data_IF_138084502495
#
_entry.id   IF_138084502495
#
_cell.length_a   1.000
_cell.length_b   1.000
_cell.length_c   1.000
_cell.angle_alpha   90.00
_cell.angle_beta   90.00
_cell.angle_gamma   90.00
#
_symmetry.space_group_name_H-M   'P 1'
#
loop_
_entity.id
_entity.type
_entity.pdbx_description
1 polymer ?
#
# COMPACT_ATOMS: atom_id res chain seq x y z
N UNK A 1 14.45 -12.40 13.93
CA UNK A 1 14.10 -11.89 12.45
C UNK A 1 14.88 -11.76 11.17
N UNK A 2 14.22 -12.71 10.12
CA UNK A 2 15.10 -12.88 8.74
C UNK A 2 14.83 -11.72 8.18
N UNK A 3 15.77 -11.00 7.40
CA UNK A 3 16.11 -9.93 6.14
C UNK A 3 14.77 -9.99 5.75
N UNK A 4 14.49 -11.28 5.13
CA UNK A 4 13.32 -11.09 3.78
C UNK A 4 12.41 -10.49 5.31
N UNK A 5 11.36 -11.19 6.27
CA UNK A 5 10.66 -10.32 6.95
C UNK A 5 10.58 -9.31 7.04
N UNK A 6 11.79 -8.49 7.64
CA UNK A 6 11.58 -7.01 7.08
C UNK A 6 11.00 -6.58 5.91
N UNK A 7 11.26 -7.06 5.04
CA UNK A 7 11.52 -6.63 3.71
C UNK A 7 9.91 -7.11 3.17
N UNK A 8 9.64 -7.79 3.09
CA UNK A 8 8.30 -8.45 2.80
C UNK A 8 7.06 -7.54 3.88
N UNK A 9 7.14 -6.98 5.02
CA UNK A 9 6.27 -6.42 5.73
C UNK A 9 6.26 -5.15 6.40
N UNK A 10 7.11 -4.85 5.06
CA UNK A 10 7.46 -3.19 5.54
C UNK A 10 5.90 -2.39 4.86
N UNK A 11 5.38 -1.68 5.39
CA UNK A 11 4.25 -0.59 5.11
C UNK A 11 4.46 0.33 3.95
N UNK A 12 5.64 0.72 3.87
CA UNK A 12 6.32 1.54 2.82
C UNK A 12 6.85 0.57 1.42
N UNK A 13 7.20 -0.30 1.48
CA UNK A 13 7.37 -1.32 0.25
C UNK A 13 5.62 -1.89 -0.32
N UNK A 14 4.66 -2.28 0.82
CA UNK A 14 2.98 -2.64 0.33
C UNK A 14 2.44 -1.56 -0.04
N UNK A 15 2.76 -0.15 0.23
CA UNK A 15 2.27 1.15 -0.62
C UNK A 15 3.14 0.76 -2.24
N UNK A 16 4.33 0.99 -1.94
CA UNK A 16 5.07 1.15 -3.93
C UNK A 16 4.52 0.04 -3.92
N UNK A 17 4.56 -0.91 -3.87
CA UNK A 17 3.94 -2.19 -4.75
C UNK A 17 2.50 -1.77 -4.98
N UNK A 18 1.47 -1.44 -4.01
CA UNK A 18 0.35 -1.39 -4.43
C UNK A 18 0.42 -0.18 -5.39
N UNK A 19 1.01 0.70 -5.81
CA UNK A 19 0.83 1.86 -6.29
C UNK A 19 1.41 1.31 -7.68
N UNK A 20 2.71 0.51 -8.22
CA UNK A 20 3.16 0.02 -9.19
C UNK A 20 2.02 -1.10 -9.68
N UNK A 21 1.09 -1.80 -8.68
CA UNK A 21 -0.18 -2.71 -9.36
C UNK A 21 -0.86 -1.80 -10.14
N UNK A 22 -1.11 -0.37 -9.50
CA UNK A 22 -2.58 0.40 -9.48
C UNK A 22 -2.03 0.94 -11.13
N UNK A 23 -1.02 1.60 -11.34
CA UNK A 23 -0.62 1.97 -12.30
C UNK A 23 -0.32 1.43 -13.89
N UNK A 24 0.06 0.40 -13.61
CA UNK A 24 0.51 -0.63 -14.65
C UNK A 24 -1.31 -1.38 -15.15
N UNK A 25 -2.02 -1.83 -13.92
CA UNK A 25 -2.97 -2.70 -14.17
C UNK A 25 -4.21 -1.55 -14.48
N UNK A 26 -4.28 -0.50 -14.24
CA UNK A 26 -4.91 0.89 -14.60
C UNK A 26 -4.40 1.05 -15.86
N UNK A 27 -3.56 1.42 -16.58
CA UNK A 27 -3.03 1.64 -17.89
C UNK A 27 -3.71 0.29 -18.76
N UNK A 28 -3.49 -0.93 -18.69
CA UNK A 28 -4.19 -2.13 -19.30
C UNK A 28 -6.04 -2.14 -19.08
N UNK A 29 -6.62 -1.70 -18.23
CA UNK A 29 -7.85 -1.48 -18.39
C UNK A 29 -8.27 -0.36 -18.84
N UNK A 30 -7.49 1.06 -18.86
CA UNK A 30 -7.80 2.46 -19.68
C UNK A 30 -8.34 1.83 -21.13
N UNK A 31 -6.78 0.87 -21.52
CA UNK A 31 -7.12 0.69 -22.75
C UNK A 31 -7.95 -0.26 -23.37
N UNK A 32 -8.87 -1.10 -22.43
CA UNK A 32 -9.78 -1.86 -22.68
C UNK A 32 -10.87 -1.84 -21.85
N UNK A 33 -11.02 -0.56 -22.04
CA UNK A 33 -12.15 -0.19 -21.34
C UNK A 33 -13.71 -0.40 -22.31
N UNK A 34 -13.29 -0.71 -23.52
CA UNK A 34 -14.52 -0.78 -24.31
C UNK A 34 -14.60 -2.25 -24.82
N UNK A 35 -14.18 -3.20 -23.98
CA UNK A 35 -14.26 -4.82 -23.77
C UNK A 35 -14.60 -4.93 -22.75
N UNK A 36 -16.04 -5.92 -23.09
CA UNK A 36 -16.95 -6.56 -21.74
C UNK A 36 -15.80 -7.89 -21.10
N UNK A 37 -14.53 -7.86 -21.06
CA UNK A 37 -13.71 -8.28 -20.75
C UNK A 37 -13.24 -7.96 -19.01
N UNK A 38 -13.67 -8.89 -17.99
CA UNK A 38 -12.93 -8.78 -17.00
C UNK A 38 -12.09 -10.15 -16.38
N UNK A 39 -10.95 -9.26 -17.12
CA UNK A 39 -9.91 -10.48 -16.78
C UNK A 39 -8.77 -9.75 -15.96
N UNK A 40 -7.61 -10.67 -15.43
CA UNK A 40 -6.28 -10.67 -14.70
C UNK A 40 -5.99 -8.79 -14.04
N UNK A 41 -6.39 -7.96 -14.90
CA UNK A 41 -5.71 -6.58 -14.91
C UNK A 41 -7.03 -6.24 -13.58
N UNK A 42 -7.82 -6.64 -13.82
CA UNK A 42 -9.03 -5.82 -12.89
C UNK A 42 -8.89 -6.70 -11.28
N UNK A 43 -8.34 -8.20 -11.36
CA UNK A 43 -8.42 -8.40 -10.10
C UNK A 43 -6.86 -7.80 -9.20
N UNK A 44 -5.86 -7.81 -10.27
CA UNK A 44 -4.37 -6.87 -9.96
C UNK A 44 -4.76 -5.66 -9.46
N UNK A 45 -5.60 -4.70 -10.33
CA UNK A 45 -5.98 -3.41 -9.61
C UNK A 45 -6.90 -3.45 -8.01
N UNK A 46 -7.49 -3.94 -7.90
CA UNK A 46 -8.24 -4.67 -6.71
C UNK A 46 -6.91 -4.82 -5.58
N UNK A 47 -6.45 -6.00 -5.99
CA UNK A 47 -5.25 -5.91 -4.98
C UNK A 47 -4.76 -5.09 -4.80
N UNK A 48 -3.94 -4.36 -5.79
CA UNK A 48 -3.67 -3.12 -5.83
C UNK A 48 -3.94 -1.99 -4.26
N UNK A 49 -5.07 -2.21 -5.06
CA UNK A 49 -6.05 -0.98 -3.59
C UNK A 49 -6.29 -1.72 -2.33
N UNK A 50 -6.33 -3.13 -2.21
CA UNK A 50 -6.04 -3.88 -0.84
C UNK A 50 -4.71 -3.85 -0.50
N UNK A 51 -3.63 -3.09 -0.96
CA UNK A 51 -2.29 -3.28 -0.81
C UNK A 51 -2.10 -1.89 -0.05
N UNK A 52 -2.17 -1.10 -0.28
CA UNK A 52 -2.24 0.51 -0.30
C UNK A 52 -3.57 0.50 1.15
N UNK A 53 -4.71 0.28 1.34
CA UNK A 53 -5.55 0.08 2.03
C UNK A 53 -4.90 -0.47 3.50
N UNK A 54 -4.64 -1.40 3.53
CA UNK A 54 -3.52 -2.47 4.45
C UNK A 54 -2.77 -1.78 4.98
N UNK A 55 -2.02 -0.75 4.60
CA UNK A 55 -0.54 0.32 4.88
C UNK A 55 -1.19 1.40 5.61
N UNK A 56 -2.08 1.87 5.16
CA UNK A 56 -3.08 3.22 6.04
C UNK A 56 -2.99 2.71 7.92
N UNK A 57 -3.19 1.53 8.24
CA UNK A 57 -3.74 1.53 9.59
C UNK A 57 -2.13 1.84 10.33
N UNK A 58 -1.71 1.02 9.72
CA UNK A 58 -0.02 1.00 10.07
C UNK A 58 0.75 2.41 9.80
N UNK A 59 0.64 3.06 9.19
CA UNK A 59 1.17 4.31 8.90
C UNK A 59 0.66 5.24 10.25
N UNK A 60 -0.92 5.41 10.40
CA UNK A 60 -1.19 5.87 11.23
C UNK A 60 -0.79 5.71 12.48
N UNK A 61 -0.72 3.98 13.34
CA UNK A 61 -0.14 3.93 14.29
C UNK A 61 1.55 4.93 14.53
N UNK A 62 2.29 4.12 13.21
CA UNK A 62 3.57 5.09 13.91
C UNK A 62 3.51 6.41 13.61
N UNK A 63 2.56 7.16 12.77
CA UNK A 63 2.67 8.89 13.13
C UNK A 63 2.01 9.17 14.86
N UNK A 64 1.25 8.27 15.17
CA UNK A 64 0.73 8.27 16.76
C UNK A 64 1.92 8.07 17.61
N UNK A 65 2.19 6.88 17.24
CA UNK A 65 3.82 6.84 18.17
C UNK A 65 4.96 7.58 17.97
N UNK A 66 5.37 8.35 17.16
CA UNK A 66 5.99 9.11 16.87
C UNK A 66 5.69 10.80 17.46
N UNK A 67 4.69 10.78 17.76
CA UNK A 67 4.00 11.94 18.06
C UNK A 67 3.61 11.87 19.47
N UNK A 68 3.30 10.96 20.62
CA UNK A 68 3.46 10.58 21.57
C UNK A 68 5.50 10.69 22.30
N UNK A 69 6.30 9.68 21.49
CA UNK A 69 7.24 10.00 21.89
C UNK A 69 8.30 11.84 22.07
N UNK A 70 7.50 12.41 20.61
CA UNK A 70 7.84 13.61 20.92
C UNK A 70 7.42 14.56 22.17
N UNK A 71 6.40 14.28 22.37
CA UNK A 71 5.58 14.76 23.84
C UNK A 71 6.28 14.51 24.76
N UNK A 72 6.51 13.23 25.00
CA UNK A 72 6.97 12.36 26.19
C UNK A 72 8.76 13.67 26.18
N UNK A 73 9.61 14.03 25.08
CA UNK A 73 10.85 14.58 24.73
C UNK A 73 10.53 15.33 25.48
N UNK A 74 9.81 16.63 25.11
CA UNK A 74 9.16 17.71 25.45
C UNK A 74 9.01 17.70 26.60
N UNK A 75 8.85 16.78 27.24
CA UNK A 75 8.61 16.96 29.02
C UNK A 75 7.33 17.92 29.06
N UNK A 76 6.19 17.40 28.66
CA UNK A 76 4.57 17.86 28.77
C UNK A 76 4.23 16.61 29.70
#
# INVERSE_FOLDING_TARGET
MTMLKRITQSPFLNILSGLILLATAGNEIIETLGEPSIGAHHGIAIFGIIQILKAIPELMHGLKEAEEAKETLQGK
#
